data_IF_807446460983
#
_entry.id   IF_807446460983
#
_cell.length_a   1.000
_cell.length_b   1.000
_cell.length_c   1.000
_cell.angle_alpha   90.00
_cell.angle_beta   90.00
_cell.angle_gamma   90.00
#
_symmetry.space_group_name_H-M   'P 1'
#
loop_
_entity.id
_entity.type
_entity.pdbx_description
1 polymer ?
#
# COMPACT_ATOMS: atom_id res chain seq x y z
N UNK A 1 -17.27 6.81 -4.75
CA UNK A 1 -18.09 6.97 -6.70
C UNK A 1 -16.55 7.72 -7.36
N UNK A 2 -16.55 6.71 -8.90
CA UNK A 2 -15.50 7.13 -9.88
C UNK A 2 -16.00 8.60 -10.64
N UNK A 3 -15.40 9.21 -10.43
CA UNK A 3 -15.42 10.66 -11.86
C UNK A 3 -14.38 11.16 -12.49
N UNK A 4 -14.74 11.06 -13.69
CA UNK A 4 -13.50 11.26 -14.89
C UNK A 4 -13.51 12.90 -14.13
N UNK A 5 -12.21 13.54 -14.59
CA UNK A 5 -11.91 15.12 -14.41
C UNK A 5 -12.57 16.18 -15.52
N UNK A 6 -13.01 15.66 -16.54
CA UNK A 6 -13.39 16.15 -17.91
C UNK A 6 -15.33 16.36 -17.20
N UNK A 7 -15.35 15.80 -16.16
CA UNK A 7 -16.66 15.65 -15.30
C UNK A 7 -17.14 16.19 -14.30
N UNK A 8 -16.13 16.94 -13.35
CA UNK A 8 -16.42 17.71 -12.34
C UNK A 8 -16.07 19.23 -12.62
N UNK A 9 -17.31 19.75 -11.58
CA UNK A 9 -17.58 21.30 -11.71
C UNK A 9 -16.21 22.26 -11.89
N UNK A 10 -16.22 23.19 -12.62
CA UNK A 10 -14.96 23.98 -12.28
C UNK A 10 -14.30 24.30 -10.87
N UNK A 11 -15.43 24.55 -9.79
CA UNK A 11 -15.39 24.69 -8.60
C UNK A 11 -14.64 23.23 -7.86
N UNK A 12 -15.18 21.76 -8.11
CA UNK A 12 -14.63 20.88 -7.52
C UNK A 12 -12.94 20.23 -8.18
N UNK A 13 -13.06 21.06 -9.45
CA UNK A 13 -11.73 20.66 -9.46
C UNK A 13 -10.86 21.71 -9.15
N UNK A 14 -11.26 22.69 -9.12
CA UNK A 14 -10.11 23.58 -8.32
C UNK A 14 -10.08 23.40 -6.99
N UNK A 15 -10.50 22.97 -5.51
CA UNK A 15 -10.18 22.65 -4.58
C UNK A 15 -9.75 21.27 -4.77
N UNK A 16 -10.20 20.14 -6.12
CA UNK A 16 -9.62 19.15 -5.56
C UNK A 16 -7.87 19.11 -6.39
N UNK A 17 -7.42 20.02 -6.96
CA UNK A 17 -6.20 20.33 -7.21
C UNK A 17 -5.50 21.67 -6.56
N UNK A 18 -6.16 21.78 -5.46
CA UNK A 18 -4.95 22.78 -4.15
C UNK A 18 -5.12 21.45 -3.44
N UNK A 19 -5.93 20.69 -3.07
CA UNK A 19 -5.84 19.32 -2.29
C UNK A 19 -4.22 18.54 -3.11
N UNK A 20 -4.23 18.21 -4.69
CA UNK A 20 -2.86 17.38 -4.19
C UNK A 20 -1.74 18.13 -5.03
N UNK A 21 -1.95 19.70 -5.30
CA UNK A 21 -0.59 20.50 -5.15
C UNK A 21 -0.47 20.76 -6.49
N UNK A 22 -1.27 20.23 -7.26
CA UNK A 22 -0.62 20.17 -9.18
C UNK A 22 -2.18 20.55 -9.72
N UNK A 23 -2.12 21.08 -11.22
CA UNK A 23 -3.40 20.82 -12.03
C UNK A 23 -3.89 19.06 -12.20
N UNK A 24 -4.83 19.23 -12.83
CA UNK A 24 -5.62 17.86 -13.41
C UNK A 24 -5.15 17.40 -14.29
N UNK A 25 -5.26 16.80 -15.01
CA UNK A 25 -5.22 16.07 -16.52
C UNK A 25 -6.70 15.88 -16.73
N UNK A 26 -7.35 15.81 -18.27
CA UNK A 26 -8.39 15.49 -18.31
C UNK A 26 -8.71 14.40 -18.39
N UNK A 27 -7.75 13.14 -18.53
CA UNK A 27 -7.90 11.51 -18.86
C UNK A 27 -7.93 10.82 -17.41
N UNK A 28 -7.15 11.62 -16.56
CA UNK A 28 -7.15 11.25 -14.81
C UNK A 28 -8.81 11.15 -14.76
N UNK A 29 -8.98 10.02 -13.95
CA UNK A 29 -9.94 9.32 -12.83
C UNK A 29 -9.91 9.79 -11.51
N UNK A 30 -10.42 10.23 -10.57
CA UNK A 30 -10.93 10.39 -9.84
C UNK A 30 -11.41 9.65 -8.71
N UNK A 31 -11.10 8.72 -7.44
CA UNK A 31 -12.15 7.82 -6.65
C UNK A 31 -12.20 8.63 -5.61
N UNK A 32 -13.74 9.18 -5.23
CA UNK A 32 -14.21 9.55 -3.76
C UNK A 32 -14.34 8.38 -3.31
N UNK A 33 -13.35 8.40 -2.08
CA UNK A 33 -14.01 7.27 -0.73
C UNK A 33 -13.79 7.98 0.39
N UNK A 34 -15.69 7.28 1.11
CA UNK A 34 -15.56 8.24 2.59
C UNK A 34 -15.12 6.69 3.07
N UNK A 35 -14.03 7.19 3.98
CA UNK A 35 -13.79 5.91 4.82
C UNK A 35 -14.58 6.12 6.11
N UNK A 36 -14.93 4.90 7.06
CA UNK A 36 -15.79 5.24 8.30
C UNK A 36 -14.14 6.15 9.32
N UNK A 37 -14.86 6.92 9.95
CA UNK A 37 -13.76 7.30 11.11
C UNK A 37 -13.14 5.93 11.71
N UNK A 38 -12.00 5.95 11.60
CA UNK A 38 -11.33 4.92 12.13
C UNK A 38 -11.35 4.81 13.74
N UNK A 39 -12.04 4.00 14.42
CA UNK A 39 -12.15 3.67 15.67
C UNK A 39 -10.53 4.50 16.63
N UNK A 40 -10.32 5.69 16.89
CA UNK A 40 -9.75 6.22 17.44
C UNK A 40 -8.96 4.75 18.63
N UNK A 41 -7.66 4.13 18.08
CA UNK A 41 -7.23 3.18 19.05
C UNK A 41 -6.36 4.29 20.48
N UNK A 42 -6.33 4.20 21.50
CA UNK A 42 -6.12 5.02 22.35
C UNK A 42 -4.23 4.70 21.97
N UNK A 43 -3.22 5.89 22.50
CA UNK A 43 -1.70 5.15 21.97
C UNK A 43 -1.27 4.11 23.04
N UNK A 44 -1.94 3.73 24.48
CA UNK A 44 -1.22 2.44 24.87
C UNK A 44 -1.79 1.05 24.07
N UNK A 45 -3.07 1.35 23.45
CA UNK A 45 -3.57 0.03 22.98
C UNK A 45 -2.87 0.12 21.28
N UNK A 46 -2.34 1.20 20.90
CA UNK A 46 -1.48 1.20 19.69
C UNK A 46 0.03 0.64 20.16
N UNK A 47 0.66 1.32 21.10
CA UNK A 47 1.97 0.37 21.82
C UNK A 47 2.04 -0.65 21.98
N UNK A 48 1.09 -0.91 22.97
CA UNK A 48 1.06 -3.00 22.63
C UNK A 48 0.53 -4.03 21.60
N UNK A 49 -0.32 -3.29 20.48
CA UNK A 49 0.10 -3.86 19.24
C UNK A 49 1.09 -3.69 18.54
N UNK A 50 1.90 -2.76 18.70
CA UNK A 50 3.16 -2.66 18.37
C UNK A 50 4.24 -3.36 18.71
N UNK A 51 4.46 -3.80 19.58
CA UNK A 51 5.15 -4.77 20.60
C UNK A 51 5.15 -6.27 20.48
N UNK A 52 3.35 -6.60 20.40
CA UNK A 52 3.34 -7.95 20.07
C UNK A 52 3.28 -8.32 18.54
N UNK A 53 3.25 -7.14 17.54
CA UNK A 53 3.25 -7.39 16.03
C UNK A 53 5.50 -7.66 16.21
N UNK A 54 6.23 -6.76 17.08
CA UNK A 54 6.98 -6.74 16.65
C UNK A 54 8.22 -8.34 17.66
N UNK A 55 7.24 -9.07 18.78
CA UNK A 55 7.83 -10.05 19.03
C UNK A 55 7.86 -11.26 18.39
N UNK A 56 6.13 -11.29 17.98
CA UNK A 56 5.32 -12.03 16.43
C UNK A 56 6.90 -12.17 15.81
N UNK A 57 7.15 -10.94 14.70
CA UNK A 57 8.57 -11.54 13.64
C UNK A 57 9.56 -11.29 14.10
N UNK A 58 10.10 -10.98 15.40
CA UNK A 58 11.22 -11.67 16.19
C UNK A 58 11.14 -13.48 16.36
N UNK A 59 9.87 -13.77 16.85
CA UNK A 59 9.62 -15.35 16.71
C UNK A 59 9.95 -16.21 15.55
N UNK A 60 9.41 -15.07 14.70
CA UNK A 60 9.29 -15.97 13.17
C UNK A 60 10.97 -15.74 13.09
N UNK A 61 11.68 -14.98 12.85
CA UNK A 61 12.91 -14.78 12.28
C UNK A 61 14.21 -15.62 13.32
N UNK A 62 13.65 -15.80 14.83
CA UNK A 62 14.65 -16.85 15.47
C UNK A 62 14.41 -18.13 14.62
N UNK A 63 13.58 -18.31 13.87
CA UNK A 63 13.46 -19.59 13.24
C UNK A 63 13.87 -20.13 12.14
N UNK A 64 14.11 -18.74 11.53
CA UNK A 64 14.52 -18.66 10.03
C UNK A 64 15.92 -18.90 9.86
N UNK A 65 15.95 -19.78 8.78
CA UNK A 65 17.78 -20.16 8.61
C UNK A 65 18.33 -18.84 7.76
N UNK A 66 19.16 -18.54 8.15
CA UNK A 66 20.18 -17.49 7.33
C UNK A 66 20.10 -17.96 6.11
N UNK A 67 19.96 -17.20 4.79
CA UNK A 67 20.42 -17.53 3.49
C UNK A 67 20.66 -16.11 2.80
N UNK A 68 21.62 -16.37 1.68
CA UNK A 68 22.15 -15.23 1.02
C UNK A 68 20.92 -14.91 0.14
N UNK A 69 21.57 -13.21 0.04
CA UNK A 69 20.27 -12.00 -0.74
C UNK A 69 19.71 -12.54 -1.87
N UNK A 70 20.84 -13.55 -2.39
CA UNK A 70 20.65 -14.10 -3.86
C UNK A 70 19.68 -15.28 -3.67
N UNK A 71 19.78 -16.09 -2.74
CA UNK A 71 18.81 -17.08 -2.66
C UNK A 71 17.47 -16.77 -2.08
N UNK A 72 17.39 -15.60 -1.25
CA UNK A 72 16.17 -15.03 -0.76
C UNK A 72 14.91 -14.55 -2.31
N UNK A 73 16.02 -14.08 -3.12
CA UNK A 73 15.49 -13.17 -3.88
C UNK A 73 14.68 -14.59 -4.61
N UNK A 74 15.56 -15.56 -4.95
CA UNK A 74 15.50 -17.03 -5.95
C UNK A 74 14.00 -17.29 -5.18
N UNK A 75 13.79 -17.75 -3.83
CA UNK A 75 12.81 -18.18 -3.19
C UNK A 75 11.49 -17.78 -3.47
N UNK A 76 11.74 -15.90 -3.26
CA UNK A 76 10.25 -15.17 -3.82
C UNK A 76 10.18 -14.88 -5.58
N UNK A 77 11.45 -15.20 -5.88
CA UNK A 77 10.64 -15.39 -7.80
C UNK A 77 9.81 -16.91 -8.11
N UNK A 78 10.68 -17.94 -7.20
CA UNK A 78 10.29 -19.07 -7.87
C UNK A 78 8.73 -18.68 -7.58
N UNK A 79 8.07 -18.51 -6.44
CA UNK A 79 7.12 -18.40 -5.52
C UNK A 79 5.78 -17.55 -6.35
N UNK A 80 6.49 -16.36 -7.15
CA UNK A 80 6.06 -15.26 -7.86
C UNK A 80 5.87 -16.24 -9.51
N UNK A 81 6.66 -17.10 -9.57
CA UNK A 81 6.85 -18.12 -11.26
C UNK A 81 5.45 -18.76 -11.10
N UNK A 82 5.72 -19.26 -9.64
CA UNK A 82 4.35 -20.59 -9.37
C UNK A 82 2.94 -19.46 -9.27
N UNK A 83 2.46 -18.42 -8.84
CA UNK A 83 1.51 -17.85 -8.52
C UNK A 83 1.23 -17.09 -10.05
N UNK A 84 2.27 -16.48 -10.71
CA UNK A 84 2.05 -15.66 -11.73
C UNK A 84 3.65 -16.46 -12.99
N UNK A 85 2.49 -17.28 -13.84
CA UNK A 85 3.48 -17.89 -14.67
C UNK A 85 4.51 -17.39 -15.73
N UNK A 86 3.61 -15.58 -16.34
CA UNK A 86 4.57 -15.04 -17.22
C UNK A 86 5.63 -14.08 -16.04
N UNK A 87 5.77 -13.79 -14.94
CA UNK A 87 6.67 -13.40 -13.88
C UNK A 87 7.81 -13.12 -14.32
N UNK A 88 8.35 -11.97 -14.81
CA UNK A 88 9.86 -11.83 -15.18
C UNK A 88 10.41 -10.39 -14.16
N UNK A 89 11.56 -10.85 -13.12
CA UNK A 89 12.36 -10.12 -12.25
C UNK A 89 13.15 -9.08 -13.15
N UNK A 90 12.88 -8.00 -12.59
CA UNK A 90 13.36 -6.64 -13.11
C UNK A 90 15.22 -7.03 -12.08
N UNK A 91 15.70 -6.63 -13.20
CA UNK A 91 17.38 -7.00 -12.43
C UNK A 91 17.80 -5.11 -12.38
#
# INVERSE_FOLDING_TARGET
MIHKTKDLSPDQRTVIEGLLGRPLSEQEEISLHVLPPSKEISPERRQETLDGLNSYFAHIDAKRKPVSEEEENEIINEALRSTRPNYRPIR
#
